data_IF_613623279496
#
_entry.id   IF_613623279496
#
_cell.length_a   1.000
_cell.length_b   1.000
_cell.length_c   1.000
_cell.angle_alpha   90.00
_cell.angle_beta   90.00
_cell.angle_gamma   90.00
#
_symmetry.space_group_name_H-M   'P 1'
#
loop_
_entity.id
_entity.type
_entity.pdbx_description
1 polymer ?
#
# COMPACT_ATOMS: atom_id res chain seq x y z
N UNK A 1 -0.23 8.44 -3.35
CA UNK A 1 0.03 8.76 -2.25
C UNK A 1 -0.64 9.28 -0.97
N UNK A 2 -0.28 11.09 -1.34
CA UNK A 2 -1.23 12.16 -0.71
C UNK A 2 -2.39 11.75 -0.58
N UNK A 3 -3.15 11.72 -1.71
CA UNK A 3 -4.47 11.21 -1.53
C UNK A 3 -5.22 10.07 -0.19
N UNK A 4 -4.44 8.92 -0.55
CA UNK A 4 -4.54 8.28 0.45
C UNK A 4 -4.10 8.04 2.15
N UNK A 5 -3.11 8.88 2.32
CA UNK A 5 -2.98 9.45 3.91
C UNK A 5 -4.08 10.36 3.53
N UNK A 6 -4.73 11.16 3.08
CA UNK A 6 -5.06 12.36 3.61
C UNK A 6 -6.75 11.45 3.52
N UNK A 7 -7.33 10.44 3.52
CA UNK A 7 -8.61 9.47 3.66
C UNK A 7 -8.50 9.43 5.01
N UNK A 8 -6.92 8.52 5.24
CA UNK A 8 -6.88 7.78 6.29
C UNK A 8 -7.21 9.33 7.47
N UNK A 9 -6.38 9.85 7.36
CA UNK A 9 -6.01 11.00 8.75
C UNK A 9 -8.11 11.76 8.49
N UNK A 10 -8.48 11.96 8.10
CA UNK A 10 -9.92 12.49 7.75
C UNK A 10 -10.71 11.72 8.51
N UNK A 11 -10.54 10.47 8.38
CA UNK A 11 -11.58 9.22 9.19
C UNK A 11 -11.06 8.89 10.48
N UNK A 12 -9.48 9.77 11.21
CA UNK A 12 -9.11 9.70 12.42
C UNK A 12 -9.51 11.13 13.37
N UNK A 13 -9.34 10.52 14.67
CA UNK A 13 -9.96 11.99 15.45
C UNK A 13 -8.64 11.93 16.25
N UNK A 14 -7.94 12.60 16.30
CA UNK A 14 -6.80 12.80 17.25
C UNK A 14 -6.31 14.03 16.88
N UNK A 15 -5.30 14.50 18.00
CA UNK A 15 -4.39 16.13 17.85
C UNK A 15 -3.13 15.83 17.21
N UNK A 16 -2.96 14.98 16.84
CA UNK A 16 -1.59 14.45 16.21
C UNK A 16 -1.51 13.33 15.12
N UNK A 17 -1.17 13.55 14.00
CA UNK A 17 -0.43 12.34 13.46
C UNK A 17 1.06 12.45 12.97
N UNK A 18 1.41 11.12 12.80
CA UNK A 18 3.23 11.35 12.13
C UNK A 18 3.40 10.12 11.23
N UNK A 19 3.62 10.64 9.82
CA UNK A 19 3.69 9.87 9.07
C UNK A 19 4.99 9.74 8.23
N UNK A 20 4.97 8.50 7.65
CA UNK A 20 6.76 8.28 7.15
C UNK A 20 6.27 9.30 5.45
N UNK A 21 6.78 9.79 5.40
CA UNK A 21 6.88 10.47 4.38
C UNK A 21 7.47 9.81 2.97
N UNK A 22 6.66 10.13 1.82
CA UNK A 22 6.48 9.37 0.77
C UNK A 22 6.97 10.36 -0.38
N UNK A 23 7.65 11.52 0.05
CA UNK A 23 7.98 12.32 -0.60
C UNK A 23 9.56 12.64 -0.27
N UNK A 24 10.67 13.18 -1.24
CA UNK A 24 11.81 13.58 -1.52
C UNK A 24 11.79 14.92 -0.54
N UNK A 25 10.94 15.95 -0.23
CA UNK A 25 10.38 16.70 0.71
C UNK A 25 9.51 16.10 1.73
N UNK A 26 10.06 15.87 3.03
CA UNK A 26 9.15 15.67 4.23
C UNK A 26 8.03 16.20 4.22
N UNK A 27 8.68 17.63 4.59
CA UNK A 27 7.55 19.15 4.79
C UNK A 27 6.57 19.06 4.05
N UNK A 28 6.64 19.25 2.46
CA UNK A 28 5.95 19.56 1.49
C UNK A 28 5.04 18.20 1.92
N UNK A 29 5.45 16.90 1.88
CA UNK A 29 4.47 15.97 2.31
C UNK A 29 3.45 16.16 3.05
N UNK A 30 3.67 16.57 4.37
CA UNK A 30 3.14 17.12 5.49
C UNK A 30 1.83 18.16 4.70
N UNK A 31 2.75 18.87 4.31
CA UNK A 31 1.20 19.86 4.32
C UNK A 31 0.88 19.75 2.75
N UNK A 32 0.95 19.23 1.60
CA UNK A 32 0.21 18.51 0.95
C UNK A 32 -0.99 17.51 1.61
N UNK A 33 -0.57 16.72 2.71
CA UNK A 33 -1.43 15.83 3.31
C UNK A 33 -2.52 16.53 4.35
N UNK A 34 -2.07 17.65 4.43
CA UNK A 34 -2.77 18.66 5.62
C UNK A 34 -3.85 19.25 5.02
N UNK A 35 -3.15 19.70 3.41
CA UNK A 35 -4.30 20.36 3.02
C UNK A 35 -5.25 19.76 1.94
N UNK A 36 -5.30 18.83 1.77
CA UNK A 36 -5.51 17.75 1.52
C UNK A 36 -6.42 17.63 2.08
N UNK A 37 -6.55 16.96 3.18
CA UNK A 37 -7.54 16.53 4.10
C UNK A 37 -8.30 17.58 4.74
N UNK A 38 -7.53 18.21 4.62
CA UNK A 38 -8.48 19.69 5.09
C UNK A 38 -8.77 19.50 6.91
N UNK A 39 -7.97 18.89 7.12
CA UNK A 39 -7.76 18.84 9.17
C UNK A 39 -7.47 19.82 9.53
N UNK A 40 -7.64 20.08 10.76
CA UNK A 40 -6.92 20.92 12.00
C UNK A 40 -6.02 19.69 13.01
N UNK A 41 -5.72 18.79 12.73
CA UNK A 41 -5.11 17.76 12.99
C UNK A 41 -3.40 18.20 13.03
N UNK A 42 -2.58 18.16 13.69
CA UNK A 42 -0.95 18.57 13.66
C UNK A 42 -0.46 17.32 12.60
N UNK A 43 0.17 17.84 11.54
CA UNK A 43 0.78 16.68 10.71
C UNK A 43 2.62 16.77 10.42
N UNK A 44 3.10 15.83 11.43
CA UNK A 44 4.52 15.21 10.99
C UNK A 44 4.78 14.11 10.38
N UNK A 45 6.04 14.80 9.06
CA UNK A 45 6.14 13.84 7.99
C UNK A 45 7.54 13.93 8.17
N UNK A 46 8.62 12.48 8.46
CA UNK A 46 9.82 12.45 8.16
C UNK A 46 10.10 11.17 7.12
N UNK A 47 10.91 10.93 7.00
CA UNK A 47 11.97 10.32 6.12
C UNK A 47 12.21 8.87 7.35
N UNK A 48 12.00 7.81 7.13
CA UNK A 48 11.86 6.45 8.29
C UNK A 48 11.59 6.82 9.22
N UNK A 49 9.96 7.18 9.59
CA UNK A 49 9.52 7.71 10.80
C UNK A 49 9.32 6.81 11.64
N UNK A 50 9.54 5.19 11.18
CA UNK A 50 9.31 4.41 12.13
C UNK A 50 10.47 4.10 12.76
N UNK A 51 11.33 4.08 12.52
CA UNK A 51 12.44 4.38 12.87
C UNK A 51 12.82 5.03 14.77
N UNK A 52 12.32 6.31 14.61
CA UNK A 52 12.18 7.50 15.04
C UNK A 52 11.15 7.32 16.10
N UNK A 53 9.89 7.03 15.82
CA UNK A 53 9.09 7.06 16.48
C UNK A 53 8.49 5.73 16.64
N UNK A 54 8.46 5.08 18.04
CA UNK A 54 7.41 3.97 18.16
C UNK A 54 6.40 3.49 17.90
N UNK A 55 5.38 4.82 17.93
CA UNK A 55 4.35 4.77 17.58
C UNK A 55 3.94 4.09 16.01
N UNK A 56 4.84 4.82 15.29
CA UNK A 56 4.93 4.50 13.43
C UNK A 56 5.05 2.99 13.48
N UNK A 57 6.25 2.76 13.81
CA UNK A 57 6.95 1.81 14.08
C UNK A 57 6.10 0.45 14.49
N UNK A 58 5.12 0.91 15.29
CA UNK A 58 3.80 -0.20 15.68
C UNK A 58 2.51 -0.17 14.42
N UNK A 59 2.62 1.03 14.24
CA UNK A 59 1.59 0.92 12.99
C UNK A 59 1.84 0.31 12.24
N UNK A 60 3.17 0.39 11.85
CA UNK A 60 3.57 -0.29 10.12
C UNK A 60 3.31 -1.60 10.57
N UNK A 61 3.38 -2.39 11.81
CA UNK A 61 3.44 -3.71 12.13
C UNK A 61 2.03 -4.11 11.90
N UNK A 62 1.23 -3.56 12.33
CA UNK A 62 -0.37 -3.54 12.43
C UNK A 62 -0.91 -3.25 10.96
N UNK A 63 -0.01 -2.95 10.28
CA UNK A 63 -0.59 -2.70 8.74
C UNK A 63 -0.14 -3.62 7.74
N UNK A 64 0.65 -4.07 8.20
CA UNK A 64 1.60 -5.70 7.35
C UNK A 64 1.20 -6.58 8.29
N UNK A 65 0.53 -6.79 8.99
CA UNK A 65 -0.56 -7.64 9.32
C UNK A 65 -1.67 -8.47 8.80
N UNK A 66 -2.37 -6.78 8.74
CA UNK A 66 -3.96 -6.90 8.80
C UNK A 66 -4.04 -7.22 6.99
N UNK A 67 -2.90 -6.84 5.98
CA UNK A 67 -2.23 -6.94 4.79
C UNK A 67 -2.03 -8.60 4.20
N UNK A 68 -0.99 -9.10 5.54
CA UNK A 68 -1.23 -10.53 5.21
C UNK A 68 -2.33 -11.36 5.77
N UNK A 69 -3.15 -10.86 5.95
CA UNK A 69 -4.13 -11.71 6.69
C UNK A 69 -5.18 -11.57 5.26
N UNK A 70 -5.49 -10.28 4.71
CA UNK A 70 -5.89 -10.14 3.69
C UNK A 70 -5.38 -11.12 2.48
N UNK A 71 -4.17 -11.05 2.38
CA UNK A 71 -3.65 -11.58 1.01
C UNK A 71 -4.04 -13.49 1.31
N UNK A 72 -3.94 -14.00 2.29
CA UNK A 72 -4.41 -15.06 3.26
C UNK A 72 -6.29 -15.34 2.72
N UNK A 73 -6.67 -14.59 2.99
CA UNK A 73 -8.33 -14.44 3.02
C UNK A 73 -8.28 -14.75 1.33
N UNK A 74 -7.51 -13.82 0.86
CA UNK A 74 -7.53 -13.56 -0.62
C UNK A 74 -7.24 -14.97 -1.39
N UNK A 75 -6.43 -15.89 -0.82
CA UNK A 75 -6.19 -17.42 -1.31
C UNK A 75 -6.80 -18.25 -1.03
N UNK A 76 -7.70 -17.83 0.12
CA UNK A 76 -8.89 -19.07 0.28
C UNK A 76 -10.01 -19.18 -0.49
N UNK A 77 -10.42 -17.72 -0.69
CA UNK A 77 -11.72 -17.32 -1.80
C UNK A 77 -11.00 -17.82 -3.18
N UNK A 78 -10.17 -17.87 -3.18
CA UNK A 78 -9.44 -18.43 -4.99
C UNK A 78 -8.88 -19.75 -5.48
N UNK A 79 -8.66 -20.55 -3.84
CA UNK A 79 -8.40 -21.97 -3.49
C UNK A 79 -6.89 -21.88 -4.66
N UNK A 80 -6.30 -21.10 -4.32
CA UNK A 80 -5.16 -20.84 -5.35
C UNK A 80 -3.84 -19.82 -4.08
N UNK A 81 -2.51 -20.50 -4.13
CA UNK A 81 -1.45 -19.78 -3.36
C UNK A 81 -0.88 -18.54 -4.54
N UNK A 82 -1.01 -17.07 -3.63
CA UNK A 82 -0.37 -16.24 -4.61
C UNK A 82 0.77 -15.76 -4.37
N UNK A 83 1.95 -15.95 -2.98
CA UNK A 83 2.84 -15.96 -2.78
C UNK A 83 2.55 -14.73 -1.15
N UNK A 84 3.26 -13.86 -1.39
CA UNK A 84 3.81 -12.58 -0.14
C UNK A 84 2.72 -11.97 -0.70
N UNK A 85 2.49 -11.75 -1.99
CA UNK A 85 1.33 -10.46 -2.74
C UNK A 85 2.28 -9.44 -2.99
N UNK A 86 3.57 -9.38 -2.98
CA UNK A 86 4.80 -8.19 -2.96
C UNK A 86 4.84 -8.53 -4.62
N UNK A 87 5.06 -7.28 -5.15
CA UNK A 87 5.71 -7.45 -6.94
C UNK A 87 7.17 -8.02 -7.14
N UNK A 88 8.02 -7.81 -5.96
CA UNK A 88 9.48 -8.72 -5.92
C UNK A 88 9.62 -9.82 -5.22
N UNK A 89 8.00 -10.14 -5.27
CA UNK A 89 8.45 -12.55 -4.76
C UNK A 89 7.75 -12.90 -6.42
N UNK A 90 8.61 -13.71 -6.64
CA UNK A 90 8.45 -14.39 -8.12
C UNK A 90 7.49 -15.33 -8.01
N UNK A 91 7.10 -16.01 -6.73
CA UNK A 91 5.68 -16.35 -6.37
C UNK A 91 4.30 -15.87 -7.03
N UNK A 92 4.43 -14.78 -6.45
CA UNK A 92 3.20 -13.38 -6.61
C UNK A 92 3.48 -13.61 -8.39
N UNK A 93 5.08 -13.19 -8.97
CA UNK A 93 4.86 -13.15 -10.45
C UNK A 93 4.39 -13.71 -11.38
N UNK A 94 4.55 -15.44 -10.65
CA UNK A 94 4.15 -16.52 -11.07
C UNK A 94 2.58 -16.69 -11.08
N UNK A 95 2.31 -16.27 -10.20
CA UNK A 95 0.68 -16.45 -9.82
C UNK A 95 0.03 -15.74 -11.25
N UNK A 96 0.68 -14.28 -10.95
CA UNK A 96 -0.25 -13.23 -11.98
C UNK A 96 -0.02 -13.74 -13.54
N UNK A 97 0.96 -14.13 -14.19
CA UNK A 97 1.75 -14.51 -14.94
C UNK A 97 0.33 -15.45 -15.72
N UNK A 98 0.56 -16.66 -14.76
CA UNK A 98 -0.94 -18.22 -14.77
C UNK A 98 -1.74 -17.50 -15.07
N UNK A 99 -2.33 -16.74 -13.99
CA UNK A 99 -3.84 -15.59 -14.01
C UNK A 99 -4.20 -15.33 -15.37
N UNK A 100 -3.08 -14.09 -15.55
CA UNK A 100 -3.55 -13.70 -17.04
C UNK A 100 -3.42 -14.82 -18.20
N UNK A 101 -2.72 -15.33 -18.34
CA UNK A 101 -3.11 -16.17 -19.28
C UNK A 101 -4.35 -17.31 -19.01
N UNK A 102 -4.29 -17.60 -18.25
CA UNK A 102 -5.96 -18.31 -18.06
C UNK A 102 -6.97 -17.87 -18.45
N UNK A 103 -6.71 -16.49 -17.52
CA UNK A 103 -8.48 -15.76 -17.67
C UNK A 103 -8.00 -14.15 -18.54
N UNK A 104 -7.13 -14.23 -19.41
CA UNK A 104 -7.07 -12.95 -20.44
C UNK A 104 -6.86 -11.18 -19.73
N UNK A 105 -6.98 -11.19 -18.77
CA UNK A 105 -6.94 -10.37 -17.55
C UNK A 105 -6.06 -10.81 -16.32
N UNK A 106 -5.64 -9.20 -15.73
CA UNK A 106 -5.34 -9.56 -14.65
C UNK A 106 -6.23 -9.58 -13.53
N UNK A 107 -5.69 -9.93 -12.19
CA UNK A 107 -6.81 -10.32 -11.15
C UNK A 107 -7.07 -9.13 -11.10
N UNK A 108 -8.73 -8.58 -10.39
CA UNK A 108 -9.52 -7.46 -9.88
C UNK A 108 -8.54 -6.71 -8.81
N UNK A 109 -7.96 -7.37 -8.12
CA UNK A 109 -7.58 -7.23 -6.58
C UNK A 109 -6.10 -6.88 -7.21
N UNK A 110 -5.53 -6.72 -8.12
CA UNK A 110 -4.13 -6.45 -8.31
C UNK A 110 -4.02 -5.12 -8.67
N UNK A 111 -2.57 -4.67 -7.98
CA UNK A 111 -2.53 -3.10 -8.00
C UNK A 111 -2.15 -2.77 -9.77
N UNK A 112 -2.85 -1.97 -10.67
CA UNK A 112 -2.80 -2.22 -12.11
C UNK A 112 -1.48 -1.38 -12.18
N UNK A 113 -0.86 -0.54 -11.27
CA UNK A 113 0.15 0.66 -11.56
C UNK A 113 1.33 -0.27 -10.76
N UNK A 114 1.15 -0.94 -10.49
CA UNK A 114 2.62 -2.00 -10.38
C UNK A 114 3.61 -1.74 -12.03
N UNK A 115 4.81 -1.76 -11.91
CA UNK A 115 5.55 -2.25 -13.17
C UNK A 115 5.59 -3.32 -13.50
N UNK A 116 5.48 -4.34 -12.33
CA UNK A 116 5.39 -5.83 -12.75
C UNK A 116 3.95 -6.02 -13.34
N UNK A 117 2.71 -5.16 -12.87
CA UNK A 117 1.27 -6.14 -13.70
C UNK A 117 1.42 -5.42 -15.21
N UNK A 118 2.17 -3.77 -15.26
CA UNK A 118 2.15 -3.29 -16.69
C UNK A 118 3.02 -4.38 -17.87
N UNK A 119 3.98 -4.71 -17.17
CA UNK A 119 5.05 -5.69 -18.05
C UNK A 119 4.07 -6.97 -18.02
N UNK A 120 3.10 -7.77 -17.39
CA UNK A 120 2.69 -8.85 -17.30
C UNK A 120 1.39 -8.88 -18.92
N UNK A 121 0.71 -7.49 -18.56
CA UNK A 121 0.01 -7.16 -19.27
C UNK A 121 0.35 -6.92 -20.55
N UNK A 122 1.45 -6.19 -20.92
CA UNK A 122 1.93 -6.35 -21.99
C UNK A 122 2.30 -7.23 -22.88
N UNK A 123 2.95 -8.19 -21.60
CA UNK A 123 2.97 -10.05 -22.63
C UNK A 123 2.26 -10.51 -22.86
N UNK A 124 1.23 -10.59 -22.13
CA UNK A 124 -0.11 -11.49 -22.20
C UNK A 124 -1.52 -10.88 -22.87
N UNK A 125 -1.28 -9.66 -22.65
CA UNK A 125 -2.88 -9.14 -23.03
C UNK A 125 -2.27 -8.41 -24.08
#
# INVERSE_FOLDING_TARGET
>A
MVRCFSQVVQNLSADRAILDAADVKAERFADRVKKTSGTEMEILAQHKADKNHSVVAAASILAKVNRDRSVRELERSIGCKMGSGYPSDLATVRFLETWTKEHGKLPPFVRHSWKTAERIKARFI
#
